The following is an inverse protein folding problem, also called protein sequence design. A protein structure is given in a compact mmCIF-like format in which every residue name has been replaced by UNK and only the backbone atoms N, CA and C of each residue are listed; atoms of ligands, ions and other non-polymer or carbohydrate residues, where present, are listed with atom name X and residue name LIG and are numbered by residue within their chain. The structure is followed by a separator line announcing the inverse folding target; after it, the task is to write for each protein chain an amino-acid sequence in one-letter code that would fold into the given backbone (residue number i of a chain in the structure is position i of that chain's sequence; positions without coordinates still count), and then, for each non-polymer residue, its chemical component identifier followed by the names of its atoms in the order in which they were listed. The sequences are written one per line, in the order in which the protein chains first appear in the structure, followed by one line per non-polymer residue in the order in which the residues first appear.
data_IF_592519998142
#
_entry.id   IF_592519998142
#
_cell.length_a   1.000
_cell.length_b   1.000
_cell.length_c   1.000
_cell.angle_alpha   90.00
_cell.angle_beta   90.00
_cell.angle_gamma   90.00
#
_symmetry.space_group_name_H-M   'P 1'
#
loop_
_entity.id
_entity.type
_entity.pdbx_description
1 polymer ?
#
# COMPACT_ATOMS: atom_id res chain seq x y z
N UNK A 1 -1.68 1.24 24.83
CA UNK A 1 -1.53 1.86 23.39
C UNK A 1 -3.21 1.69 23.08
N UNK A 2 -4.15 2.68 22.62
CA UNK A 2 -4.91 3.03 22.06
C UNK A 2 -5.70 2.08 20.92
N UNK A 3 -6.69 0.98 21.09
CA UNK A 3 -7.01 0.27 19.67
C UNK A 3 -7.60 1.18 19.33
N UNK A 4 -7.48 1.34 18.27
CA UNK A 4 -8.37 1.95 16.96
C UNK A 4 -10.00 1.61 16.83
N UNK A 5 -10.80 2.17 17.50
CA UNK A 5 -12.72 1.53 17.44
C UNK A 5 -12.57 0.95 15.72
N UNK A 6 -13.35 0.24 15.67
CA UNK A 6 -13.88 -0.41 14.21
C UNK A 6 -14.34 0.00 12.92
N UNK A 7 -14.88 1.69 13.43
CA UNK A 7 -14.87 2.79 12.49
C UNK A 7 -13.89 3.49 12.21
N UNK A 8 -12.49 3.43 13.05
CA UNK A 8 -11.52 4.18 11.91
C UNK A 8 -10.59 3.61 11.52
N UNK A 9 -10.33 3.60 10.11
CA UNK A 9 -9.59 3.51 9.02
C UNK A 9 -8.09 3.86 9.23
N UNK A 10 -7.11 3.50 9.45
CA UNK A 10 -5.65 4.31 9.08
C UNK A 10 -5.66 4.12 7.65
N UNK A 11 -5.58 5.23 6.77
CA UNK A 11 -4.95 4.87 5.56
C UNK A 11 -3.61 4.86 5.15
N UNK A 12 -2.70 4.03 4.78
CA UNK A 12 -1.22 3.76 4.22
C UNK A 12 -0.89 3.80 3.34
N UNK A 13 0.00 4.43 2.57
CA UNK A 13 0.71 4.18 1.76
C UNK A 13 1.83 3.62 1.37
N UNK A 14 2.78 2.38 0.61
CA UNK A 14 3.63 1.77 0.40
C UNK A 14 4.66 2.57 -0.51
N UNK A 15 5.83 2.62 0.59
CA UNK A 15 7.24 3.13 -1.03
C UNK A 15 7.62 2.12 -1.20
N UNK A 16 7.84 1.61 -2.37
CA UNK A 16 8.95 0.50 -2.49
C UNK A 16 7.45 -0.58 -3.13
N UNK A 17 7.75 -1.39 -4.16
CA UNK A 17 6.57 -2.61 -4.88
C UNK A 17 7.48 -3.77 -5.57
N UNK A 18 8.92 -4.00 -5.22
CA UNK A 18 9.77 -4.81 -5.18
C UNK A 18 9.18 -5.77 -4.28
N UNK A 19 9.91 -7.75 -4.46
CA UNK A 19 9.52 -8.40 -4.27
C UNK A 19 8.90 -8.81 -2.65
N UNK A 20 9.78 -8.20 -1.85
CA UNK A 20 9.63 -8.16 -0.75
C UNK A 20 7.69 -7.70 -0.79
N UNK A 21 7.96 -6.49 -0.73
CA UNK A 21 6.51 -5.70 -0.85
C UNK A 21 5.51 -6.69 -1.36
N UNK A 22 5.63 -7.15 -2.65
CA UNK A 22 4.65 -7.48 -3.18
C UNK A 22 4.25 -9.38 -2.65
N UNK A 23 4.98 -10.10 -2.14
CA UNK A 23 5.39 -11.60 -1.55
C UNK A 23 4.94 -11.51 -0.05
N UNK A 24 5.16 -10.56 0.61
CA UNK A 24 5.24 -10.62 2.21
C UNK A 24 4.36 -9.58 2.93
N UNK A 25 4.82 -8.19 2.02
CA UNK A 25 4.29 -7.05 2.88
C UNK A 25 2.76 -6.69 2.57
N UNK A 26 2.63 -6.51 1.56
CA UNK A 26 1.04 -6.22 1.04
C UNK A 26 0.19 -6.81 1.32
N UNK A 27 0.25 -8.34 1.14
CA UNK A 27 -0.21 -9.40 1.68
C UNK A 27 -0.50 -9.26 3.26
N UNK A 28 0.01 -9.40 3.89
CA UNK A 28 -0.35 -9.03 4.96
C UNK A 28 -1.42 -7.80 5.49
N UNK A 29 -0.65 -6.89 5.50
CA UNK A 29 -0.96 -5.47 5.18
C UNK A 29 -2.70 -5.28 5.15
N UNK A 30 -3.34 -6.38 3.80
CA UNK A 30 -4.35 -6.47 3.28
C UNK A 30 -5.14 -6.61 4.46
N UNK A 31 -4.60 -7.77 5.40
CA UNK A 31 -5.28 -8.80 6.41
C UNK A 31 -5.53 -7.87 7.82
N UNK A 32 -4.95 -6.62 7.81
CA UNK A 32 -4.97 -5.96 9.22
C UNK A 32 -6.16 -5.05 9.07
N UNK A 33 -7.08 -5.60 10.20
CA UNK A 33 -8.13 -4.79 10.27
C UNK A 33 -7.71 -3.13 10.98
N UNK A 34 -8.68 -2.64 10.40
CA UNK A 34 -8.52 -1.03 10.47
C UNK A 34 -7.55 -0.57 9.51
N UNK A 35 -6.73 -1.28 8.92
CA UNK A 35 -5.86 -0.80 7.59
C UNK A 35 -6.45 -0.91 5.68
N UNK A 36 -6.27 0.59 5.71
CA UNK A 36 -6.86 0.47 4.15
C UNK A 36 -4.98 1.03 3.37
N UNK A 37 -4.88 -0.05 2.71
CA UNK A 37 -3.71 0.32 1.49
C UNK A 37 -4.61 1.37 0.26
N UNK A 38 -3.97 2.47 0.58
CA UNK A 38 -4.65 3.52 -0.30
C UNK A 38 -3.56 3.78 -1.67
N UNK A 39 -2.15 3.79 -1.15
CA UNK A 39 -1.63 4.16 -2.35
C UNK A 39 -0.32 3.29 -2.28
N UNK A 40 0.36 3.37 -3.12
CA UNK A 40 1.87 2.63 -3.73
C UNK A 40 3.14 3.58 -4.38
N UNK A 41 4.07 3.57 -3.86
CA UNK A 41 4.70 4.26 -4.94
C UNK A 41 6.18 3.20 -5.10
N UNK A 42 6.42 3.62 -6.24
CA UNK A 42 8.13 2.73 -6.83
C UNK A 42 8.23 3.46 -8.18
N UNK A 43 10.00 3.48 -8.33
CA UNK A 43 10.36 4.48 -9.27
C UNK A 43 10.28 3.66 -10.61
N UNK A 44 10.23 2.26 -10.11
CA UNK A 44 10.11 1.51 -11.37
C UNK A 44 8.33 1.09 -11.81
N UNK A 45 8.07 1.55 -13.06
CA UNK A 45 6.70 1.40 -13.42
C UNK A 45 5.81 0.50 -13.36
N UNK A 46 6.95 -0.55 -13.56
CA UNK A 46 6.37 -2.18 -14.06
C UNK A 46 5.93 -2.52 -12.91
N UNK A 47 6.68 -2.52 -11.70
CA UNK A 47 6.66 -2.79 -10.60
C UNK A 47 5.04 -2.33 -9.64
N UNK A 48 5.34 -0.74 -9.55
CA UNK A 48 4.45 -0.11 -9.19
C UNK A 48 2.52 -0.79 -10.45
N UNK A 49 2.95 -0.43 -11.47
CA UNK A 49 1.71 -0.94 -11.94
C UNK A 49 1.14 -2.44 -11.69
N UNK A 50 1.97 -3.10 -11.91
CA UNK A 50 1.74 -4.55 -11.59
C UNK A 50 1.00 -5.14 -10.10
N UNK A 51 1.94 -4.77 -9.28
CA UNK A 51 1.10 -4.71 -7.51
C UNK A 51 0.32 -3.55 -7.43
N UNK A 52 -0.36 -2.21 -7.81
CA UNK A 52 -1.65 -2.05 -8.04
C UNK A 52 -2.65 -2.38 -8.80
N UNK A 53 -2.50 -3.24 -9.72
CA UNK A 53 -3.20 -4.35 -10.17
C UNK A 53 -3.57 -5.72 -9.30
N UNK A 54 -2.64 -6.05 -8.36
CA UNK A 54 -2.55 -6.89 -8.31
C UNK A 54 -3.09 -7.22 -6.79
N UNK A 55 -3.15 -6.32 -6.27
CA UNK A 55 -3.45 -5.98 -4.97
C UNK A 55 -4.81 -4.78 -4.70
N UNK A 56 -5.37 -4.12 -6.39
CA UNK A 56 -6.33 -3.48 -6.32
C UNK A 56 -6.21 -2.19 -5.91
N UNK A 57 -5.16 -1.63 -5.69
CA UNK A 57 -4.71 -0.19 -5.06
C UNK A 57 -5.32 0.85 -5.70
N UNK A 58 -5.53 1.98 -4.84
CA UNK A 58 -6.30 2.85 -5.36
C UNK A 58 -5.49 3.73 -6.46
N UNK A 59 -4.44 4.39 -5.69
CA UNK A 59 -3.28 5.58 -6.57
C UNK A 59 -1.96 4.59 -6.29
N UNK A 60 -1.12 5.34 -7.79
CA UNK A 60 -0.01 5.10 -8.09
C UNK A 60 0.81 5.98 -8.28
N UNK A 61 1.83 6.28 -7.85
CA UNK A 61 3.11 7.49 -8.01
C UNK A 61 4.35 7.03 -7.94
N UNK A 62 5.14 7.49 -9.24
CA UNK A 62 6.30 7.51 -9.64
C UNK A 62 7.36 8.22 -8.92
N UNK A 63 6.84 9.00 -8.03
CA UNK A 63 7.47 9.82 -7.24
C UNK A 63 6.81 10.07 -5.80
N UNK A 64 7.08 9.30 -5.10
CA UNK A 64 6.75 9.12 -3.02
C UNK A 64 6.87 10.64 -2.75
N UNK A 65 7.13 11.88 -3.56
CA UNK A 65 6.88 12.85 -3.17
C UNK A 65 5.73 13.44 -3.30
N UNK A 66 4.87 12.80 -4.93
CA UNK A 66 3.40 13.37 -4.94
C UNK A 66 2.60 12.25 -4.16
N UNK A 67 2.86 11.20 -3.40
CA UNK A 67 2.06 10.62 -2.70
C UNK A 67 2.08 10.68 -1.23
N UNK A 68 3.08 11.51 -0.36
CA UNK A 68 2.97 12.24 0.63
C UNK A 68 2.58 13.47 1.11
#
# INVERSE_FOLDING_TARGET
MKFLNGSERINAGLIGCGKLATSVHLPAMMGIEGLKVKALSDVNEKNLTDAKRKFKVEYGYLDYKVML
#
